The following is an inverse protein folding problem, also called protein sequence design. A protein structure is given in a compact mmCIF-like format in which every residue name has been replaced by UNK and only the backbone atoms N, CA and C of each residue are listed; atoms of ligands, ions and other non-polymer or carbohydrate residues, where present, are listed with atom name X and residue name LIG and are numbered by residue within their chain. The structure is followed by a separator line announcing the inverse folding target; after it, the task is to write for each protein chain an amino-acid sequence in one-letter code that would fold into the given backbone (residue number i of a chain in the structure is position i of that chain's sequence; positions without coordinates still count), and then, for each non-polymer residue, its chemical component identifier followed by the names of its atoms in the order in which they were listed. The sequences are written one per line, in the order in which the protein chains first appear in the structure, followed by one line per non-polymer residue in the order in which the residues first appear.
data_IF_079335702035
#
_entry.id   IF_079335702035
#
_cell.length_a   1.000
_cell.length_b   1.000
_cell.length_c   1.000
_cell.angle_alpha   90.00
_cell.angle_beta   90.00
_cell.angle_gamma   90.00
#
_symmetry.space_group_name_H-M   'P 1'
#
loop_
_entity.id
_entity.type
_entity.pdbx_description
1 polymer ?
#
# COMPACT_ATOMS: atom_id res chain seq x y z
N UNK A 1 7.85 13.46 25.85
CA UNK A 1 8.37 12.78 24.83
C UNK A 1 9.33 14.08 23.98
N UNK A 2 10.43 13.83 24.20
CA UNK A 2 11.77 15.05 23.82
C UNK A 2 11.08 15.20 22.04
N UNK A 3 11.48 16.26 21.79
CA UNK A 3 11.05 17.10 20.48
C UNK A 3 12.37 17.41 19.71
N UNK A 4 12.50 17.10 18.55
CA UNK A 4 13.48 17.41 17.49
C UNK A 4 13.16 17.98 16.18
N UNK A 5 13.90 18.79 15.71
CA UNK A 5 13.27 19.23 14.50
C UNK A 5 13.94 18.39 13.49
N UNK A 6 14.19 17.53 13.59
CA UNK A 6 15.52 16.78 12.47
C UNK A 6 15.56 15.42 12.99
N UNK A 7 15.92 14.46 11.96
CA UNK A 7 16.38 12.99 12.27
C UNK A 7 18.05 13.28 12.66
N UNK A 8 18.80 14.23 11.98
CA UNK A 8 20.25 14.30 12.35
C UNK A 8 20.37 15.13 13.84
N UNK A 9 19.70 16.04 14.32
CA UNK A 9 19.49 16.35 15.92
C UNK A 9 18.96 15.25 16.61
N UNK A 10 18.31 14.47 16.26
CA UNK A 10 17.70 13.07 16.91
C UNK A 10 18.64 12.28 17.20
N UNK A 11 19.61 12.05 16.15
CA UNK A 11 20.53 11.27 15.95
C UNK A 11 21.86 11.66 17.01
N UNK A 12 22.15 12.65 17.11
CA UNK A 12 23.12 13.17 17.64
C UNK A 12 22.82 13.22 18.72
N UNK A 13 21.36 13.56 19.52
CA UNK A 13 21.26 13.22 20.76
C UNK A 13 20.57 12.68 21.63
N UNK A 14 20.29 11.70 20.87
CA UNK A 14 19.44 10.12 21.33
C UNK A 14 19.42 9.17 20.71
N UNK A 15 19.52 8.42 20.68
CA UNK A 15 19.71 7.07 19.90
C UNK A 15 18.41 5.87 20.14
N UNK A 16 17.51 6.45 19.23
CA UNK A 16 16.11 5.41 19.92
C UNK A 16 15.97 4.10 19.46
N UNK A 17 15.73 2.95 19.86
CA UNK A 17 15.62 1.45 19.62
C UNK A 17 14.77 1.61 18.33
N UNK A 18 14.14 1.70 18.09
CA UNK A 18 13.21 1.95 16.76
C UNK A 18 12.80 3.25 16.34
N UNK A 19 12.26 3.50 15.22
CA UNK A 19 11.48 4.39 14.31
C UNK A 19 10.70 4.23 13.72
N UNK A 20 9.49 4.91 13.26
CA UNK A 20 8.39 5.39 12.47
C UNK A 20 8.88 6.36 11.69
N UNK A 21 8.68 5.67 10.46
CA UNK A 21 8.90 6.98 9.33
C UNK A 21 7.66 7.22 8.81
N UNK A 22 6.84 8.39 8.70
CA UNK A 22 5.83 8.70 7.98
C UNK A 22 5.83 9.74 7.67
N UNK A 23 6.72 10.21 7.34
CA UNK A 23 6.95 11.59 6.42
C UNK A 23 6.14 11.19 4.91
N UNK A 24 5.95 12.38 4.45
CA UNK A 24 5.95 12.46 2.47
C UNK A 24 6.34 11.56 1.76
N UNK A 25 6.11 10.80 1.22
CA UNK A 25 7.11 9.73 0.36
C UNK A 25 7.99 10.45 -0.44
N UNK A 26 8.12 11.42 -0.95
CA UNK A 26 9.87 12.04 -1.47
C UNK A 26 11.26 11.91 -0.30
N UNK A 27 10.82 11.96 0.95
CA UNK A 27 11.28 11.67 1.87
C UNK A 27 11.59 10.62 2.47
N UNK A 28 11.32 9.93 2.48
CA UNK A 28 11.25 8.08 3.03
C UNK A 28 12.97 7.69 2.17
N UNK A 29 13.12 7.85 1.48
CA UNK A 29 14.58 7.12 1.40
C UNK A 29 15.97 7.92 2.38
N UNK A 30 15.70 9.33 2.13
CA UNK A 30 16.39 9.82 3.22
C UNK A 30 16.90 9.74 4.54
N UNK A 31 15.60 9.71 4.91
CA UNK A 31 15.19 9.03 6.45
C UNK A 31 15.27 7.76 6.82
N UNK A 32 14.82 6.95 5.92
CA UNK A 32 14.81 5.26 6.24
C UNK A 32 16.17 5.28 6.12
N UNK A 33 17.04 5.75 5.52
CA UNK A 33 18.65 5.25 4.90
C UNK A 33 19.47 5.88 6.22
N UNK A 34 19.04 7.01 6.86
CA UNK A 34 19.74 7.56 7.68
C UNK A 34 19.56 6.87 9.01
N UNK A 35 18.68 6.25 9.56
CA UNK A 35 18.48 5.25 10.72
C UNK A 35 19.00 3.99 10.59
N UNK A 36 18.50 3.79 9.03
CA UNK A 36 18.73 2.01 9.25
C UNK A 36 20.80 2.28 8.90
N UNK A 37 21.05 3.26 8.70
CA UNK A 37 22.73 3.14 8.49
C UNK A 37 23.53 3.19 10.69
N UNK A 38 22.69 3.88 11.19
CA UNK A 38 22.50 3.82 12.94
C UNK A 38 22.20 2.87 13.36
N UNK A 39 21.94 1.77 12.86
CA UNK A 39 21.50 0.31 13.12
C UNK A 39 20.53 0.29 13.78
N UNK A 40 18.95 1.71 13.58
CA UNK A 40 18.09 1.55 14.20
C UNK A 40 16.82 0.99 13.34
N UNK A 41 16.00 0.06 13.75
CA UNK A 41 15.14 -0.69 13.24
C UNK A 41 14.44 0.54 13.08
N UNK A 42 13.61 0.40 11.37
CA UNK A 42 12.64 1.38 11.06
C UNK A 42 11.15 0.50 10.22
N UNK A 43 10.26 1.30 11.06
CA UNK A 43 9.00 0.81 10.44
C UNK A 43 8.52 1.79 9.43
N UNK A 44 8.79 1.73 8.14
CA UNK A 44 8.45 3.05 7.10
C UNK A 44 6.90 2.79 6.40
N UNK A 45 6.33 3.90 6.24
CA UNK A 45 5.00 3.74 5.92
C UNK A 45 4.72 4.11 4.18
N UNK A 46 3.92 3.28 3.83
CA UNK A 46 3.81 3.29 2.24
C UNK A 46 3.40 4.25 1.56
N UNK A 47 3.83 4.16 0.15
CA UNK A 47 4.34 3.20 -0.19
C UNK A 47 5.80 3.36 0.22
N UNK A 48 7.02 2.31 -0.19
CA UNK A 48 8.28 2.08 0.31
C UNK A 48 9.06 3.28 -0.17
N UNK A 49 7.96 3.59 -1.56
CA UNK A 49 8.93 5.45 -2.13
C UNK A 49 8.44 5.78 -3.13
N UNK A 50 8.72 6.83 -3.86
CA UNK A 50 8.13 7.47 -4.75
C UNK A 50 8.78 7.22 -6.41
N UNK A 51 9.70 6.06 -6.48
CA UNK A 51 10.30 5.38 -7.52
C UNK A 51 11.55 4.12 -7.27
N UNK A 52 11.46 3.14 -8.00
CA UNK A 52 11.87 2.15 -7.70
C UNK A 52 13.41 1.67 -7.06
N UNK A 53 14.11 3.33 -8.11
CA UNK A 53 15.47 3.37 -7.40
C UNK A 53 16.01 3.96 -6.18
N UNK A 54 14.93 4.47 -5.41
CA UNK A 54 15.09 4.99 -3.91
C UNK A 54 14.76 3.85 -3.05
N UNK A 55 13.59 2.86 -3.72
CA UNK A 55 13.30 1.72 -3.12
C UNK A 55 14.39 0.61 -3.06
N UNK A 56 14.80 0.49 -4.08
CA UNK A 56 16.22 -0.45 -3.85
C UNK A 56 17.23 0.42 -2.79
N UNK A 57 17.79 1.10 -3.38
CA UNK A 57 18.15 1.89 -2.30
C UNK A 57 18.31 1.30 -0.43
N UNK A 58 17.00 1.60 -0.17
CA UNK A 58 16.26 2.10 1.07
C UNK A 58 16.75 -0.04 1.32
N UNK A 59 16.18 -0.74 0.53
CA UNK A 59 16.09 -2.26 1.13
C UNK A 59 17.71 -2.65 1.02
N UNK A 60 18.65 -2.41 0.09
CA UNK A 60 20.02 -2.54 0.17
C UNK A 60 20.60 -2.11 1.66
N UNK A 61 20.42 -0.79 1.77
CA UNK A 61 20.79 -0.14 3.17
C UNK A 61 20.30 -1.11 4.34
N UNK A 62 18.86 -1.43 4.55
CA UNK A 62 18.37 -2.24 5.22
C UNK A 62 19.44 -4.08 5.18
N UNK A 63 19.92 -4.03 4.32
CA UNK A 63 20.30 -5.47 3.97
C UNK A 63 22.05 -5.21 4.31
N UNK A 64 22.77 -4.20 3.92
CA UNK A 64 24.03 -4.15 4.17
C UNK A 64 24.29 -3.61 5.93
N UNK A 65 23.39 -3.32 5.99
CA UNK A 65 23.60 -3.28 7.56
C UNK A 65 22.96 -3.66 8.51
N UNK A 66 22.72 -5.11 7.83
CA UNK A 66 21.71 -6.12 8.87
C UNK A 66 20.69 -5.13 10.17
N UNK A 67 19.85 -4.47 9.41
CA UNK A 67 18.88 -3.57 10.24
C UNK A 67 17.29 -3.93 9.76
N UNK A 68 16.76 -4.33 10.90
CA UNK A 68 15.44 -4.50 10.63
C UNK A 68 14.75 -2.82 9.78
N UNK A 69 14.00 -3.66 8.38
CA UNK A 69 13.17 -2.65 7.86
C UNK A 69 11.66 -3.36 7.80
N UNK A 70 10.57 -2.81 7.91
CA UNK A 70 9.10 -3.37 8.26
C UNK A 70 8.55 -1.88 7.24
N UNK A 71 7.93 -2.17 6.14
CA UNK A 71 6.70 -1.40 5.35
C UNK A 71 5.13 -1.89 5.86
N UNK A 72 5.02 -0.74 6.34
CA UNK A 72 3.57 -0.26 6.97
C UNK A 72 2.10 -0.55 5.90
N UNK A 73 1.97 -1.72 5.15
CA UNK A 73 1.52 -2.22 4.96
C UNK A 73 0.39 -3.49 5.87
N UNK A 74 -0.82 -2.97 6.63
CA UNK A 74 -0.95 -2.98 7.78
C UNK A 74 -2.24 -4.03 7.42
N UNK A 75 -2.51 -4.07 6.31
CA UNK A 75 -3.77 -5.26 5.99
C UNK A 75 -3.82 -6.68 6.35
N UNK A 76 -1.79 -6.82 5.82
CA UNK A 76 -1.67 -8.37 6.26
C UNK A 76 -1.48 -9.24 7.46
N UNK A 77 -1.86 -7.60 8.46
CA UNK A 77 -2.27 -8.34 10.46
C UNK A 77 -3.60 -8.83 9.97
N UNK A 78 -4.71 -8.27 9.28
CA UNK A 78 -5.71 -8.15 10.17
C UNK A 78 -6.17 -9.72 10.09
N UNK A 79 -7.05 -9.79 10.79
CA UNK A 79 -7.40 -11.34 11.59
C UNK A 79 -7.99 -12.23 10.39
N UNK A 80 -8.97 -11.78 9.68
CA UNK A 80 -9.65 -12.57 8.68
C UNK A 80 -8.15 -13.13 7.36
N UNK A 81 -7.59 -11.66 6.39
CA UNK A 81 -6.58 -12.25 6.12
C UNK A 81 -5.69 -13.25 6.40
N UNK A 82 -5.46 -12.92 7.79
CA UNK A 82 -4.01 -14.08 7.95
C UNK A 82 -4.99 -15.68 8.03
N UNK A 83 -6.53 -15.77 8.24
CA UNK A 83 -6.94 -16.97 8.18
C UNK A 83 -7.40 -17.63 7.16
N UNK A 84 -7.54 -16.27 5.98
CA UNK A 84 -7.45 -16.83 4.48
C UNK A 84 -6.62 -17.27 3.74
N UNK A 85 -5.03 -16.35 4.19
CA UNK A 85 -4.04 -16.75 3.94
C UNK A 85 -3.85 -18.55 4.37
N UNK A 86 -3.95 -18.72 5.49
CA UNK A 86 -3.47 -20.21 6.12
C UNK A 86 -4.47 -20.95 5.49
N UNK A 87 -5.38 -20.75 4.96
CA UNK A 87 -6.15 -21.78 4.11
C UNK A 87 -5.58 -21.84 2.79
N UNK A 88 -5.17 -21.07 2.42
CA UNK A 88 -4.43 -20.78 0.72
C UNK A 88 -3.21 -21.48 0.94
N UNK A 89 -2.30 -21.63 1.87
CA UNK A 89 -1.13 -22.19 2.35
C UNK A 89 -1.47 -23.82 2.19
N UNK A 90 -2.53 -23.72 3.24
CA UNK A 90 -2.91 -25.06 3.78
C UNK A 90 -3.26 -26.30 2.65
N UNK A 91 -3.64 -25.91 1.19
CA UNK A 91 -4.31 -26.01 -0.09
C UNK A 91 -5.55 -27.15 0.58
N UNK A 92 -6.69 -26.23 1.17
CA UNK A 92 -7.66 -26.70 1.58
C UNK A 92 -8.65 -26.00 0.72
N UNK A 93 -7.99 -25.28 -0.29
CA UNK A 93 -9.34 -24.86 -1.47
C UNK A 93 -8.66 -24.85 -2.41
N UNK A 94 -7.89 -25.89 -2.69
CA UNK A 94 -7.35 -26.33 -3.85
C UNK A 94 -6.81 -25.15 -4.58
N UNK A 95 -6.28 -25.47 -5.99
CA UNK A 95 -5.33 -24.31 -6.87
C UNK A 95 -6.08 -23.19 -7.22
N UNK A 96 -5.81 -22.30 -6.58
CA UNK A 96 -6.08 -20.73 -7.21
C UNK A 96 -6.30 -20.03 -8.21
N UNK A 97 -7.70 -20.09 -9.18
CA UNK A 97 -7.37 -20.01 -10.61
C UNK A 97 -7.31 -18.60 -10.88
N UNK A 98 -8.55 -18.11 -10.48
CA UNK A 98 -8.93 -16.50 -10.90
C UNK A 98 -9.05 -15.77 -9.18
N UNK A 99 -9.25 -14.59 -9.46
CA UNK A 99 -9.53 -13.52 -8.19
C UNK A 99 -9.79 -12.19 -8.73
N UNK A 100 -10.95 -11.74 -8.61
CA UNK A 100 -11.36 -10.21 -8.64
C UNK A 100 -11.33 -9.49 -7.51
N UNK A 101 -10.78 -7.86 -7.65
CA UNK A 101 -10.68 -6.99 -6.64
C UNK A 101 -11.62 -6.06 -6.93
N UNK A 102 -11.83 -5.14 -6.33
CA UNK A 102 -12.57 -4.06 -6.48
C UNK A 102 -12.44 -3.06 -5.10
N UNK A 103 -11.40 -2.26 -5.53
CA UNK A 103 -11.74 -0.62 -4.63
C UNK A 103 -12.30 0.39 -5.16
N UNK A 104 -13.59 0.70 -4.87
CA UNK A 104 -14.35 1.60 -5.47
C UNK A 104 -14.74 2.32 -3.95
N UNK A 105 -14.10 3.45 -3.93
CA UNK A 105 -14.15 4.46 -2.57
C UNK A 105 -13.94 5.96 -3.27
N UNK A 106 -15.35 6.25 -3.09
CA UNK A 106 -16.14 7.67 -3.43
C UNK A 106 -14.97 8.62 -2.67
N UNK A 107 -14.54 9.56 -2.94
CA UNK A 107 -13.79 10.75 -2.56
C UNK A 107 -14.58 11.87 -2.78
N UNK A 108 -14.92 12.71 -1.60
CA UNK A 108 -15.38 14.02 -1.80
C UNK A 108 -14.63 15.14 -2.29
N UNK A 109 -15.66 16.70 -2.72
CA UNK A 109 -14.48 16.89 -2.79
C UNK A 109 -13.81 18.18 -2.33
N UNK A 110 -13.83 18.28 -0.73
CA UNK A 110 -13.02 18.09 0.20
C UNK A 110 -11.67 17.48 0.26
N UNK A 111 -11.60 16.09 -0.06
CA UNK A 111 -10.47 15.24 -0.62
C UNK A 111 -8.87 15.73 -1.12
N UNK A 112 -9.41 17.06 -2.36
CA UNK A 112 -8.40 17.56 -3.05
C UNK A 112 -8.45 18.79 -2.51
N UNK A 113 -8.74 19.13 -1.52
CA UNK A 113 -8.09 20.82 -1.01
C UNK A 113 -6.67 20.49 -1.43
N UNK A 114 -6.41 19.57 -0.86
CA UNK A 114 -4.72 18.75 -0.64
C UNK A 114 -4.17 19.00 -1.91
N UNK A 115 -3.18 19.82 -2.75
CA UNK A 115 -2.72 20.03 -3.69
C UNK A 115 -2.41 18.76 -4.48
N UNK A 116 -1.52 18.12 -3.88
CA UNK A 116 -0.76 17.12 -4.37
C UNK A 116 -1.73 15.43 -4.60
N UNK A 117 -2.85 15.74 -4.09
CA UNK A 117 -4.00 14.46 -4.26
C UNK A 117 -4.21 14.69 -5.79
N UNK A 118 -4.28 16.00 -6.38
CA UNK A 118 -4.35 16.18 -8.04
C UNK A 118 -3.43 15.89 -8.64
N UNK A 119 -1.95 15.88 -8.20
CA UNK A 119 -0.85 15.74 -8.75
C UNK A 119 -0.15 13.94 -9.24
N UNK A 120 0.52 14.23 -9.75
CA UNK A 120 1.34 12.83 -10.26
C UNK A 120 1.70 12.42 -8.60
N UNK A 121 1.13 10.73 -8.52
CA UNK A 121 1.23 9.92 -7.20
C UNK A 121 -0.03 10.20 -5.99
N UNK A 122 -0.30 11.41 -6.53
CA UNK A 122 -1.62 11.45 -5.57
C UNK A 122 -3.06 10.87 -6.39
N UNK A 123 -3.15 10.06 -7.69
CA UNK A 123 -4.24 9.47 -7.62
C UNK A 123 -4.80 8.01 -6.92
N UNK A 124 -5.74 7.51 -7.18
CA UNK A 124 -5.98 6.40 -6.38
C UNK A 124 -5.33 4.99 -6.76
N UNK A 125 -4.83 4.93 -8.01
CA UNK A 125 -3.62 3.76 -7.90
C UNK A 125 -2.65 4.28 -7.16
N UNK A 126 -2.06 5.51 -6.60
CA UNK A 126 -0.87 4.99 -5.41
C UNK A 126 -1.17 5.49 -4.01
N UNK A 127 -2.71 5.97 -3.80
CA UNK A 127 -3.09 6.16 -2.65
C UNK A 127 -3.40 5.07 -1.63
N UNK A 128 -4.57 4.29 -3.09
CA UNK A 128 -5.27 3.14 -2.41
C UNK A 128 -5.02 1.89 -2.62
N UNK A 129 -5.14 1.53 -4.40
CA UNK A 129 -4.46 0.45 -4.92
C UNK A 129 -3.16 -0.29 -4.24
N UNK A 130 -2.04 0.60 -4.17
CA UNK A 130 -0.86 -0.16 -3.38
C UNK A 130 -1.30 -1.04 -2.21
N UNK A 131 -2.20 -1.14 -1.31
CA UNK A 131 -2.77 -1.70 -0.42
C UNK A 131 -3.26 -3.04 -0.85
N UNK A 132 -4.32 -3.17 -2.32
CA UNK A 132 -4.71 -4.39 -2.43
C UNK A 132 -4.07 -5.04 -3.34
N UNK A 133 -2.70 -4.56 -4.16
CA UNK A 133 -1.74 -4.99 -4.50
C UNK A 133 -1.16 -5.59 -3.64
N UNK A 134 -0.56 -5.07 -2.88
CA UNK A 134 0.29 -5.70 -1.85
C UNK A 134 -0.11 -6.84 -1.20
N UNK A 135 -1.85 -6.72 -0.81
CA UNK A 135 -2.81 -7.64 -0.43
C UNK A 135 -2.98 -9.13 -1.19
N UNK A 136 -2.90 -8.61 -2.24
CA UNK A 136 -3.27 -10.07 -3.60
C UNK A 136 -2.07 -10.70 -3.67
N UNK A 137 -0.44 -9.55 -3.92
CA UNK A 137 0.62 -10.11 -3.44
C UNK A 137 0.94 -11.28 -2.57
N UNK A 138 0.86 -10.89 -1.65
CA UNK A 138 0.55 -11.30 -0.01
C UNK A 138 -0.01 -12.81 -0.26
N UNK A 139 -1.71 -12.74 -0.46
CA UNK A 139 -2.61 -13.87 -0.54
C UNK A 139 -2.05 -15.14 -1.82
N UNK A 140 -1.20 -14.27 -3.11
CA UNK A 140 -1.39 -15.41 -4.57
C UNK A 140 0.20 -15.49 -4.86
N UNK A 141 0.85 -14.77 -4.23
CA UNK A 141 2.20 -14.54 -4.58
C UNK A 141 2.58 -13.95 -5.52
N UNK A 142 3.85 -14.10 -6.15
CA UNK A 142 4.21 -12.66 -7.10
C UNK A 142 3.94 -13.11 -8.30
N UNK A 143 3.86 -11.70 -8.94
CA UNK A 143 3.44 -10.97 -9.80
C UNK A 143 3.81 -11.13 -11.09
N UNK A 144 4.04 -11.71 -12.51
CA UNK A 144 4.69 -11.94 -13.81
C UNK A 144 4.41 -10.87 -15.04
N UNK A 145 2.67 -10.83 -14.93
CA UNK A 145 2.68 -9.99 -16.17
C UNK A 145 1.92 -8.67 -15.09
N UNK A 146 1.61 -7.72 -15.78
CA UNK A 146 0.47 -6.47 -15.46
C UNK A 146 0.01 -5.83 -17.11
N UNK A 147 -0.80 -5.64 -16.87
CA UNK A 147 -1.48 -5.06 -18.08
C UNK A 147 -2.81 -3.93 -17.14
N UNK A 148 -2.68 -2.42 -17.53
CA UNK A 148 -3.53 -1.83 -16.82
C UNK A 148 -4.30 -0.68 -18.11
N UNK A 149 -5.51 -0.36 -17.89
CA UNK A 149 -5.87 0.62 -18.77
C UNK A 149 -6.47 2.15 -17.44
N UNK A 150 -6.16 3.03 -17.23
CA UNK A 150 -6.27 4.26 -16.61
C UNK A 150 -7.14 5.23 -17.25
N UNK A 151 -8.17 5.96 -16.16
CA UNK A 151 -9.14 7.04 -16.60
C UNK A 151 -9.01 8.17 -15.74
N UNK A 152 -9.22 9.75 -16.25
CA UNK A 152 -8.85 10.76 -15.25
C UNK A 152 -10.31 11.52 -15.98
N UNK A 153 -11.24 11.27 -16.67
CA UNK A 153 -12.24 11.39 -17.25
C UNK A 153 -13.81 12.57 -16.85
N UNK A 154 -13.83 11.61 -15.55
CA UNK A 154 -14.84 12.41 -14.63
C UNK A 154 -14.22 13.78 -13.88
N UNK A 155 -12.70 13.41 -13.11
CA UNK A 155 -12.41 14.66 -12.34
C UNK A 155 -11.52 15.35 -12.84
N UNK A 156 -11.19 14.98 -14.19
CA UNK A 156 -9.99 16.07 -15.19
C UNK A 156 -8.47 16.60 -14.67
N UNK A 157 -8.57 15.55 -13.39
CA UNK A 157 -7.13 16.11 -12.84
C UNK A 157 -6.03 15.42 -13.64
N UNK A 158 -5.08 15.96 -13.07
CA UNK A 158 -3.34 15.25 -13.68
C UNK A 158 -3.41 14.23 -13.37
N UNK A 159 -4.08 13.12 -12.21
CA UNK A 159 -3.80 12.03 -12.28
C UNK A 159 -5.39 11.11 -12.80
N UNK A 160 -4.98 9.65 -12.81
CA UNK A 160 -6.41 9.12 -12.82
C UNK A 160 -7.02 9.07 -11.76
N UNK A 161 -8.65 8.73 -11.77
CA UNK A 161 -9.49 8.80 -11.22
C UNK A 161 -10.36 6.99 -11.39
N UNK A 162 -9.95 6.33 -12.37
CA UNK A 162 -10.85 4.99 -12.64
C UNK A 162 -9.41 4.59 -13.05
N UNK A 163 -8.82 2.80 -12.98
CA UNK A 163 -8.08 2.19 -13.52
C UNK A 163 -8.65 0.84 -13.14
N UNK A 164 -8.53 -0.10 -14.34
CA UNK A 164 -8.93 -1.44 -14.40
C UNK A 164 -7.06 -1.64 -14.79
N UNK A 165 -6.72 -3.16 -13.90
CA UNK A 165 -5.33 -4.09 -13.90
C UNK A 165 -5.80 -5.24 -14.36
N UNK A 166 -4.80 -6.16 -15.01
CA UNK A 166 -5.14 -7.10 -15.01
C UNK A 166 -3.56 -7.74 -14.53
N UNK A 167 -3.84 -9.12 -13.67
CA UNK A 167 -2.04 -9.71 -13.11
C UNK A 167 -2.63 -11.15 -13.70
N UNK A 168 -1.23 -11.14 -13.74
CA UNK A 168 -1.20 -12.97 -14.25
C UNK A 168 0.10 -13.22 -12.93
N UNK A 169 -0.39 -14.49 -12.02
CA UNK A 169 0.54 -14.69 -10.80
C UNK A 169 1.55 -15.64 -11.61
N UNK A 170 2.79 -16.02 -10.93
CA UNK A 170 3.81 -16.89 -11.07
C UNK A 170 3.20 -18.67 -10.96
N UNK A 171 1.83 -18.51 -10.30
CA UNK A 171 1.22 -19.77 -9.89
C UNK A 171 0.46 -19.95 -11.26
N UNK A 172 -0.31 -18.91 -12.44
CA UNK A 172 -1.17 -19.41 -13.05
C UNK A 172 -2.23 -18.59 -12.96
N UNK A 173 -2.68 -18.12 -11.69
CA UNK A 173 -3.67 -17.81 -10.83
C UNK A 173 -3.67 -16.30 -11.82
N UNK A 174 -5.03 -15.83 -12.66
CA UNK A 174 -5.40 -14.44 -13.16
C UNK A 174 -6.34 -13.86 -12.31
N UNK A 175 -5.52 -12.25 -12.42
CA UNK A 175 -6.63 -11.46 -11.09
C UNK A 175 -6.68 -10.44 -12.02
N UNK A 176 -8.62 -9.45 -11.93
CA UNK A 176 -8.88 -8.09 -12.35
C UNK A 176 -8.98 -7.72 -10.88
N UNK A 177 -8.68 -6.39 -11.34
CA UNK A 177 -8.65 -5.65 -9.92
C UNK A 177 -8.90 -3.84 -10.68
N UNK A 178 -10.29 -3.89 -10.08
CA UNK A 178 -10.58 -2.52 -10.60
C UNK A 178 -10.37 -1.21 -9.02
N UNK A 179 -10.42 -0.18 -9.65
CA UNK A 179 -10.17 0.89 -8.64
C UNK A 179 -11.12 2.30 -9.11
N UNK A 180 -11.89 3.39 -8.49
CA UNK A 180 -12.06 4.24 -8.58
C UNK A 180 -11.96 5.06 -7.43
N UNK A 181 -12.59 6.45 -7.36
CA UNK A 181 -12.63 7.41 -6.20
C UNK A 181 -13.68 8.25 -6.99
N UNK A 182 -14.89 8.11 -7.97
CA UNK A 182 -15.37 8.32 -8.71
C UNK A 182 -16.93 7.83 -8.38
N UNK A 183 -16.94 6.47 -8.03
CA UNK A 183 -17.64 5.64 -7.63
C UNK A 183 -18.25 5.35 -6.47
N UNK A 184 -19.73 5.78 -6.48
CA UNK A 184 -20.16 5.30 -4.59
C UNK A 184 -20.61 3.91 -4.65
N UNK A 185 -20.29 3.02 -3.69
CA UNK A 185 -20.20 1.69 -4.27
C UNK A 185 -19.86 0.86 -2.95
N UNK A 186 -20.66 -0.27 -2.34
CA UNK A 186 -20.08 -0.76 -0.72
C UNK A 186 -18.02 -1.80 -1.11
N UNK A 187 -17.89 -1.90 -2.80
CA UNK A 187 -16.88 -2.62 -2.76
C UNK A 187 -15.33 -1.89 -2.53
N UNK A 188 -15.29 -2.21 -1.24
CA UNK A 188 -13.57 -1.69 -0.99
C UNK A 188 -13.12 -2.69 0.40
N UNK A 189 -11.71 -2.90 0.57
CA UNK A 189 -11.52 -2.85 1.99
C UNK A 189 -11.94 -2.46 2.90
N UNK A 190 -11.73 -1.03 3.04
CA UNK A 190 -12.25 0.27 3.74
C UNK A 190 -13.59 -0.28 4.54
N UNK A 191 -14.49 -0.08 3.68
CA UNK A 191 -15.69 -0.84 3.96
C UNK A 191 -16.32 -1.83 4.41
N UNK A 192 -15.34 -2.69 3.78
CA UNK A 192 -15.60 -4.56 4.54
C UNK A 192 -15.09 -4.73 5.45
N UNK A 193 -13.63 -4.09 5.66
CA UNK A 193 -13.18 -4.53 7.10
C UNK A 193 -13.29 -3.61 8.63
N UNK A 194 -14.10 -2.64 8.48
CA UNK A 194 -14.11 -2.06 9.55
C UNK A 194 -13.12 -1.47 10.35
N UNK A 195 -11.82 -1.05 9.83
CA UNK A 195 -10.80 -1.49 10.33
C UNK A 195 -10.68 0.52 10.81
N UNK A 196 -11.50 1.05 9.82
CA UNK A 196 -11.23 2.89 9.62
C UNK A 196 -12.43 3.41 9.85
N UNK A 197 -13.05 3.98 11.11
CA UNK A 197 -14.08 4.56 11.75
C UNK A 197 -14.29 5.79 10.61
N UNK A 198 -13.63 6.39 9.82
CA UNK A 198 -14.22 7.35 9.04
C UNK A 198 -14.63 6.60 8.04
N UNK A 199 -15.46 5.27 7.85
CA UNK A 199 -16.01 5.14 6.54
C UNK A 199 -16.37 3.74 7.28
N UNK A 200 -18.13 3.91 6.61
CA UNK A 200 -19.28 3.07 6.95
C UNK A 200 -18.99 1.81 6.95
N UNK A 201 -19.15 0.48 7.56
CA UNK A 201 -19.21 -0.49 7.30
C UNK A 201 -20.23 -1.09 6.23
N UNK A 202 -20.01 -2.43 5.58
CA UNK A 202 -20.59 -2.86 4.51
C UNK A 202 -20.96 -4.92 5.00
N UNK A 203 -21.47 -4.73 4.29
CA UNK A 203 -21.58 -6.67 4.50
C UNK A 203 -21.29 -6.91 2.76
N UNK A 204 -20.77 -6.01 1.88
CA UNK A 204 -20.46 -6.58 0.50
C UNK A 204 -19.25 -6.97 0.53
N UNK A 205 -19.10 -7.98 -0.07
CA UNK A 205 -17.57 -8.62 -0.05
C UNK A 205 -16.74 -7.58 -1.27
N UNK A 206 -15.36 -7.00 -1.11
CA UNK A 206 -14.68 -6.64 -2.32
C UNK A 206 -13.54 -7.06 -2.89
N UNK A 207 -13.41 -8.51 -2.46
CA UNK A 207 -12.38 -9.30 -2.99
C UNK A 207 -13.40 -11.39 -2.70
N UNK A 208 -12.78 -11.24 -3.93
CA UNK A 208 -13.07 -12.92 -4.76
C UNK A 208 -12.06 -14.06 -5.16
N UNK A 209 -11.96 -15.06 -4.79
CA UNK A 209 -11.09 -15.60 -4.75
C UNK A 209 -10.96 -16.77 -4.92
#
# INVERSE_FOLDING_TARGET
VPFYRSSTELLSNNKPDAVIVATPNQFHEKHTISFLNAKIPVLLEKPISDNISKAKKIIQSSKKNKTHLLIGYHRRHNSIVTKVKKQIDSGNLGKIVAANVMCWLYKNKDWYKEKWRIKKGGGPLGINLVHDIDLICYLLGPITHVQATTSNKIRKYEVEDTAIVNFTFRSGTLCTLSVSDTIVAPYSYELTAGENPAYPITNQSAYFI
#
